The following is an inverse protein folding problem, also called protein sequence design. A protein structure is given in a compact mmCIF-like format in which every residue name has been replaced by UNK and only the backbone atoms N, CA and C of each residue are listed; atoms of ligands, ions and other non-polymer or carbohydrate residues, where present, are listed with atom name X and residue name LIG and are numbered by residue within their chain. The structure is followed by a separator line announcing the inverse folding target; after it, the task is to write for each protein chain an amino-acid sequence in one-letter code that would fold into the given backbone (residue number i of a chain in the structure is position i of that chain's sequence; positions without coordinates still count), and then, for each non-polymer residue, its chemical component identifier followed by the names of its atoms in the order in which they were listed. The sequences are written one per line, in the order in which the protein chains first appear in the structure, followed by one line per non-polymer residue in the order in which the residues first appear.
data_IF_892883257264
#
_entry.id   IF_892883257264
#
_cell.length_a   1.000
_cell.length_b   1.000
_cell.length_c   1.000
_cell.angle_alpha   90.00
_cell.angle_beta   90.00
_cell.angle_gamma   90.00
#
_symmetry.space_group_name_H-M   'P 1'
#
loop_
_entity.id
_entity.type
_entity.pdbx_description
1 polymer ?
#
# COMPACT_ATOMS: atom_id res chain seq x y z
N UNK A 1 -21.75 41.21 13.74
CA UNK A 1 -22.58 40.18 12.67
C UNK A 1 -21.88 38.76 12.80
N UNK A 2 -23.10 38.05 13.03
CA UNK A 2 -22.69 36.99 13.38
C UNK A 2 -22.64 35.70 11.94
N UNK A 3 -21.95 35.18 11.46
CA UNK A 3 -21.84 34.46 10.38
C UNK A 3 -23.12 33.23 10.69
N UNK A 4 -24.44 33.43 8.93
CA UNK A 4 -25.36 32.52 8.91
C UNK A 4 -24.56 31.06 9.54
N UNK A 5 -25.70 30.05 9.93
CA UNK A 5 -25.20 29.20 10.85
C UNK A 5 -24.77 28.04 9.64
N UNK A 6 -25.27 27.57 8.42
CA UNK A 6 -25.14 27.15 7.56
C UNK A 6 -23.25 27.58 6.79
N UNK A 7 -22.84 28.40 6.79
CA UNK A 7 -21.37 28.71 6.87
C UNK A 7 -20.60 28.44 7.71
N UNK A 8 -20.74 28.14 9.16
CA UNK A 8 -20.07 27.47 9.99
C UNK A 8 -20.18 25.91 9.96
N UNK A 9 -21.28 24.83 9.66
CA UNK A 9 -21.04 23.94 9.09
C UNK A 9 -20.01 23.41 8.28
N UNK A 10 -20.01 24.50 7.23
CA UNK A 10 -19.26 24.26 6.00
C UNK A 10 -18.07 24.49 6.53
N UNK A 11 -17.88 25.27 7.54
CA UNK A 11 -16.20 25.43 7.99
C UNK A 11 -15.80 23.74 8.82
N UNK A 12 -16.74 23.66 9.82
CA UNK A 12 -16.77 22.34 10.29
C UNK A 12 -16.47 21.09 9.56
N UNK A 13 -16.94 20.67 8.33
CA UNK A 13 -17.06 19.49 7.51
C UNK A 13 -15.73 19.63 7.15
N UNK A 14 -15.38 20.84 6.17
CA UNK A 14 -14.09 21.04 6.01
C UNK A 14 -12.80 20.60 7.01
N UNK A 15 -12.96 21.44 8.01
CA UNK A 15 -11.87 20.79 8.75
C UNK A 15 -11.96 19.22 9.01
N UNK A 16 -12.75 18.85 9.31
CA UNK A 16 -12.71 17.48 9.71
C UNK A 16 -12.60 16.38 8.36
N UNK A 17 -12.90 16.73 7.15
CA UNK A 17 -12.51 15.96 6.10
C UNK A 17 -10.83 16.12 6.06
N UNK A 18 -10.38 17.28 6.41
CA UNK A 18 -9.12 17.26 6.16
C UNK A 18 -8.00 16.87 7.51
N UNK A 19 -8.74 16.73 8.50
CA UNK A 19 -8.44 15.95 9.34
C UNK A 19 -8.53 14.46 9.55
N UNK A 20 -9.03 13.92 8.05
CA UNK A 20 -9.55 12.76 8.11
C UNK A 20 -8.72 11.93 6.98
N UNK A 21 -7.84 13.12 6.16
CA UNK A 21 -7.17 13.08 4.91
C UNK A 21 -5.73 13.06 5.75
N UNK A 22 -5.69 13.42 6.94
CA UNK A 22 -4.27 13.35 7.04
C UNK A 22 -3.81 11.90 8.35
N UNK A 23 -5.11 11.61 8.53
CA UNK A 23 -5.12 10.54 9.38
C UNK A 23 -4.94 9.68 8.73
N UNK A 24 -5.53 9.63 7.41
CA UNK A 24 -5.44 8.52 6.51
C UNK A 24 -3.75 8.62 6.27
N UNK A 25 -3.33 9.63 5.24
CA UNK A 25 -2.13 9.97 5.28
C UNK A 25 -0.72 9.34 6.01
N UNK A 26 -1.31 9.60 7.32
CA UNK A 26 -0.44 9.15 9.10
C UNK A 26 -0.24 7.34 8.83
N UNK A 27 -1.46 6.72 8.72
CA UNK A 27 -1.48 5.56 8.79
C UNK A 27 -1.09 4.80 7.68
N UNK A 28 -0.89 5.78 6.24
CA UNK A 28 -0.11 5.32 5.27
C UNK A 28 1.44 4.76 5.70
N UNK A 29 1.98 5.60 6.39
CA UNK A 29 3.45 5.95 6.20
C UNK A 29 3.67 4.97 7.88
N UNK A 30 2.47 4.94 8.52
CA UNK A 30 3.03 3.81 9.34
C UNK A 30 2.76 2.22 8.58
N UNK A 31 2.09 1.64 8.20
CA UNK A 31 2.24 0.59 7.04
C UNK A 31 3.31 0.45 6.24
N UNK A 32 3.99 1.46 5.50
CA UNK A 32 4.89 2.00 4.78
C UNK A 32 6.57 1.38 5.58
N UNK A 33 6.11 2.27 6.88
CA UNK A 33 7.28 1.65 8.11
C UNK A 33 7.32 0.47 8.72
N UNK A 34 6.17 -0.11 8.48
CA UNK A 34 6.06 -1.69 8.96
C UNK A 34 6.73 -2.81 7.58
N UNK A 35 6.92 -2.02 6.36
CA UNK A 35 7.28 -3.37 5.56
C UNK A 35 8.91 -3.06 4.87
N UNK A 36 9.27 -2.00 5.75
CA UNK A 36 10.72 -1.64 4.96
C UNK A 36 11.50 -1.75 6.24
N UNK A 37 12.58 -2.53 5.93
CA UNK A 37 12.87 -3.26 7.02
C UNK A 37 13.50 -2.68 7.98
N UNK A 38 14.36 -1.13 7.08
CA UNK A 38 15.63 -0.12 7.86
C UNK A 38 14.37 0.92 8.63
N UNK A 39 13.06 1.14 8.24
CA UNK A 39 12.42 2.44 8.80
C UNK A 39 11.48 1.78 10.35
N UNK A 40 11.85 -0.06 10.43
CA UNK A 40 10.82 -0.61 11.13
C UNK A 40 11.46 0.05 13.16
N UNK A 41 10.58 0.43 13.71
CA UNK A 41 10.69 0.72 15.15
C UNK A 41 11.56 2.25 15.33
N UNK A 42 11.86 2.88 13.65
CA UNK A 42 12.68 4.09 14.13
C UNK A 42 11.74 5.25 13.66
N UNK A 43 12.07 6.45 14.44
CA UNK A 43 11.26 7.51 14.11
C UNK A 43 11.86 8.31 13.24
N UNK A 44 11.94 7.85 11.66
CA UNK A 44 11.95 8.82 10.22
C UNK A 44 11.18 9.73 10.00
N UNK A 45 11.59 10.91 9.40
CA UNK A 45 11.28 11.73 9.06
C UNK A 45 10.22 11.48 7.56
N UNK A 46 8.81 11.76 7.31
CA UNK A 46 8.66 11.57 6.36
C UNK A 46 9.55 11.21 4.49
N UNK A 47 9.99 12.53 4.67
CA UNK A 47 11.27 12.42 3.74
C UNK A 47 12.20 11.14 3.35
N UNK A 48 13.03 10.80 4.94
CA UNK A 48 13.86 10.12 5.18
C UNK A 48 13.15 8.24 4.75
N UNK A 49 11.73 7.95 5.06
CA UNK A 49 10.85 6.91 4.62
C UNK A 49 11.04 6.83 3.62
N UNK A 50 10.21 7.69 2.79
CA UNK A 50 10.34 7.95 1.38
C UNK A 50 11.75 7.08 0.59
N UNK A 51 12.47 7.61 0.86
CA UNK A 51 13.65 7.18 0.21
C UNK A 51 14.34 6.20 0.71
N UNK A 52 14.10 5.91 1.95
CA UNK A 52 14.53 4.19 2.23
C UNK A 52 13.85 3.23 1.76
N UNK A 53 12.11 3.40 1.06
CA UNK A 53 10.89 2.39 0.54
C UNK A 53 11.81 2.75 -0.72
N UNK A 54 12.46 3.16 -1.52
CA UNK A 54 12.55 3.88 -2.92
C UNK A 54 14.10 2.54 -3.08
N UNK A 55 15.19 2.91 -1.85
CA UNK A 55 16.31 2.21 -2.16
C UNK A 55 16.03 0.31 -1.66
N UNK A 56 15.17 -0.13 -0.65
CA UNK A 56 14.39 -1.28 -0.94
C UNK A 56 13.73 -1.68 -2.19
N UNK A 57 13.52 -0.96 -2.87
CA UNK A 57 12.53 -1.77 -3.88
C UNK A 57 13.41 -2.02 -4.74
N UNK A 58 14.31 -1.15 -4.83
CA UNK A 58 15.67 -1.17 -5.90
C UNK A 58 16.30 -2.42 -5.29
N UNK A 59 16.57 -2.65 -4.18
CA UNK A 59 17.46 -3.92 -3.38
C UNK A 59 16.59 -5.18 -3.96
N UNK A 60 15.69 -5.15 -4.03
CA UNK A 60 14.54 -6.14 -4.04
C UNK A 60 14.46 -6.76 -5.66
N UNK A 61 14.85 -5.95 -6.55
CA UNK A 61 14.45 -5.64 -7.84
C UNK A 61 16.39 -6.59 -8.31
N UNK A 62 16.94 -6.02 -7.73
CA UNK A 62 18.26 -6.53 -7.68
C UNK A 62 18.38 -7.97 -7.32
N UNK A 63 18.24 -8.71 -6.15
CA UNK A 63 17.95 -9.78 -5.95
C UNK A 63 17.50 -10.50 -6.13
N UNK A 64 16.08 -10.07 -7.38
CA UNK A 64 15.10 -11.14 -8.33
C UNK A 64 16.05 -11.05 -9.54
N UNK A 65 16.73 -10.35 -9.74
CA UNK A 65 17.67 -10.38 -11.38
C UNK A 65 18.85 -11.37 -10.59
N UNK A 66 19.32 -11.01 -9.78
CA UNK A 66 20.64 -12.27 -9.59
C UNK A 66 19.77 -13.60 -9.22
N UNK A 67 18.97 -13.96 -8.43
CA UNK A 67 18.22 -15.28 -8.49
C UNK A 67 18.26 -15.70 -9.70
N UNK A 68 17.34 -14.64 -10.31
CA UNK A 68 17.50 -15.70 -11.96
C UNK A 68 18.15 -15.65 -13.06
N UNK A 69 19.44 -15.00 -12.52
CA UNK A 69 20.74 -15.25 -13.39
C UNK A 69 21.23 -16.65 -13.11
N UNK A 70 20.87 -17.24 -11.54
CA UNK A 70 21.74 -18.19 -10.79
C UNK A 70 20.76 -19.16 -11.27
N UNK A 71 19.73 -19.02 -11.63
CA UNK A 71 18.46 -20.20 -11.87
C UNK A 71 18.82 -20.81 -13.08
N UNK A 72 18.95 -19.77 -14.17
CA UNK A 72 19.34 -19.89 -15.58
C UNK A 72 20.45 -20.89 -15.56
N UNK A 73 21.87 -20.73 -14.81
CA UNK A 73 23.12 -20.99 -14.98
C UNK A 73 23.19 -22.55 -14.77
N UNK A 74 22.53 -23.00 -13.77
CA UNK A 74 22.00 -24.49 -13.33
C UNK A 74 21.27 -25.31 -14.21
N UNK A 75 20.30 -24.74 -15.24
CA UNK A 75 19.71 -25.87 -16.22
C UNK A 75 20.22 -26.62 -17.39
N UNK A 76 20.22 -28.20 -16.91
CA UNK A 76 20.81 -29.14 -17.78
C UNK A 76 19.86 -29.09 -18.55
N UNK A 77 19.41 -30.01 -19.54
CA UNK A 77 18.59 -30.57 -20.05
C UNK A 77 17.73 -32.07 -19.98
N UNK A 78 16.71 -31.94 -19.19
CA UNK A 78 15.69 -33.06 -18.76
C UNK A 78 14.45 -33.18 -19.40
N UNK A 79 14.60 -33.64 -20.35
CA UNK A 79 13.48 -34.34 -21.12
C UNK A 79 12.16 -34.90 -20.16
N UNK A 80 11.18 -34.29 -20.90
CA UNK A 80 9.70 -35.30 -20.56
C UNK A 80 8.98 -35.57 -19.32
N UNK A 81 7.81 -34.80 -18.95
CA UNK A 81 6.30 -35.53 -18.83
C UNK A 81 5.58 -34.63 -18.47
N UNK A 82 4.21 -33.99 -18.55
CA UNK A 82 3.61 -34.04 -18.37
C UNK A 82 2.18 -34.70 -17.24
N UNK A 83 2.22 -35.56 -16.18
CA UNK A 83 0.48 -35.02 -16.21
C UNK A 83 0.36 -33.72 -14.90
N UNK A 84 -0.85 -33.47 -14.71
CA UNK A 84 -2.14 -33.28 -14.45
C UNK A 84 -2.55 -33.67 -12.34
N UNK A 85 -1.92 -32.74 -11.68
CA UNK A 85 -2.89 -32.55 -10.06
C UNK A 85 -3.85 -31.42 -10.58
N UNK A 86 -4.96 -31.81 -10.39
CA UNK A 86 -6.27 -31.50 -10.13
C UNK A 86 -5.97 -30.50 -8.67
N UNK A 87 -6.25 -29.06 -8.27
CA UNK A 87 -6.63 -28.76 -6.74
C UNK A 87 -7.41 -27.39 -7.27
N UNK A 88 -9.09 -27.78 -6.34
CA UNK A 88 -10.43 -26.56 -6.37
C UNK A 88 -9.92 -25.22 -6.36
N UNK A 89 -10.43 -24.99 -7.16
CA UNK A 89 -10.47 -23.19 -7.16
C UNK A 89 -10.96 -22.89 -5.48
N UNK A 90 -10.08 -21.93 -4.93
CA UNK A 90 -10.31 -20.87 -3.62
C UNK A 90 -11.35 -19.99 -4.31
N UNK A 91 -12.31 -19.89 -3.52
CA UNK A 91 -13.32 -19.02 -4.27
C UNK A 91 -13.10 -17.77 -3.60
N UNK A 92 -12.20 -16.54 -4.35
CA UNK A 92 -12.19 -14.96 -3.60
C UNK A 92 -13.80 -14.78 -2.97
N UNK A 93 -13.73 -14.25 -1.92
CA UNK A 93 -14.53 -13.51 -1.34
C UNK A 93 -14.67 -11.98 -1.80
N UNK A 94 -15.13 -11.47 -2.89
CA UNK A 94 -15.22 -10.25 -3.13
C UNK A 94 -14.58 -9.00 -1.81
N UNK A 95 -14.15 -8.63 -1.78
CA UNK A 95 -13.65 -7.59 -0.76
C UNK A 95 -14.58 -5.95 -1.71
N UNK A 96 -15.33 -6.05 -1.48
CA UNK A 96 -16.41 -4.57 -1.46
C UNK A 96 -15.70 -3.63 -0.65
N UNK A 97 -14.57 -3.25 -0.73
CA UNK A 97 -13.90 -2.06 -0.27
C UNK A 97 -14.89 -0.47 -0.53
N UNK A 98 -15.99 -0.38 0.19
CA UNK A 98 -16.69 0.33 -0.02
C UNK A 98 -16.44 1.71 -0.71
N UNK A 99 -17.11 2.56 -1.29
CA UNK A 99 -16.60 3.99 -1.30
C UNK A 99 -17.93 4.52 -1.15
N UNK A 100 -17.59 4.97 0.40
CA UNK A 100 -18.41 5.38 1.23
C UNK A 100 -17.41 6.49 2.00
N UNK A 101 -17.15 7.66 0.92
CA UNK A 101 -16.91 8.51 1.14
C UNK A 101 -17.27 10.21 0.79
N UNK A 102 -17.60 10.25 -0.63
CA UNK A 102 -18.56 11.03 -1.48
C UNK A 102 -19.56 11.62 -0.83
N UNK A 103 -20.40 11.03 -0.06
CA UNK A 103 -21.44 11.25 0.22
C UNK A 103 -21.49 11.80 1.71
N UNK A 104 -20.98 11.70 2.42
CA UNK A 104 -21.04 12.62 4.01
C UNK A 104 -21.26 14.42 3.93
N UNK A 105 -20.96 14.97 3.24
CA UNK A 105 -20.65 16.43 3.59
C UNK A 105 -21.46 17.40 1.91
N UNK A 106 -22.28 16.85 1.13
CA UNK A 106 -23.16 17.83 0.15
C UNK A 106 -23.92 17.29 -0.38
N UNK A 107 -25.01 17.94 0.76
CA UNK A 107 -26.38 18.19 0.05
C UNK A 107 -27.12 19.72 1.35
#
# INVERSE_FOLDING_TARGET
MSQPPQQQSRRMAHILSEQKRRENINSGFEELKSIVPSCRGCADSKAVILRKAAHYIQTLENQIQKLKQSNNNCGGPTISTPPNLSSPAMSVKSISSGNYLIHIYMS
#
